data_IF_033957915542
#
_entry.id   IF_033957915542
#
_cell.length_a   1.000
_cell.length_b   1.000
_cell.length_c   1.000
_cell.angle_alpha   90.00
_cell.angle_beta   90.00
_cell.angle_gamma   90.00
#
_symmetry.space_group_name_H-M   'P 1'
#
loop_
_entity.id
_entity.type
_entity.pdbx_description
1 polymer ?
#
# COMPACT_ATOMS: atom_id res chain seq x y z
N UNK A 1 12.79 -10.09 9.82
CA UNK A 1 12.93 -9.33 9.12
C UNK A 1 12.85 -8.13 10.60
N UNK A 2 13.62 -7.05 10.24
CA UNK A 2 13.87 -5.81 11.60
C UNK A 2 12.90 -4.86 11.17
N UNK A 3 12.54 -4.63 12.07
CA UNK A 3 11.20 -3.22 12.01
C UNK A 3 12.17 -2.09 11.84
N UNK A 4 13.09 -1.98 11.85
CA UNK A 4 14.00 -0.49 11.18
C UNK A 4 13.86 -0.79 9.56
N UNK A 5 13.97 -1.66 9.45
CA UNK A 5 14.19 -2.09 8.01
C UNK A 5 12.60 -2.32 7.39
N UNK A 6 12.25 -2.79 8.14
CA UNK A 6 10.31 -2.70 7.72
C UNK A 6 10.07 -1.30 7.91
N UNK A 7 10.18 -0.30 8.80
CA UNK A 7 10.06 1.14 8.67
C UNK A 7 9.79 1.81 6.94
N UNK A 8 11.67 1.57 6.88
CA UNK A 8 11.91 2.48 5.89
C UNK A 8 11.64 1.53 4.52
N UNK A 9 11.17 0.31 4.64
CA UNK A 9 10.76 0.15 3.47
C UNK A 9 8.86 0.43 2.95
N UNK A 10 8.22 0.57 4.38
CA UNK A 10 6.88 1.40 4.09
C UNK A 10 6.97 2.54 3.65
N UNK A 11 8.24 3.34 4.15
CA UNK A 11 8.37 4.63 3.81
C UNK A 11 8.69 5.08 2.52
N UNK A 12 9.34 4.78 2.22
CA UNK A 12 9.95 4.79 0.46
C UNK A 12 9.14 4.03 -0.57
N UNK A 13 8.18 3.31 -0.44
CA UNK A 13 7.34 2.42 -1.21
C UNK A 13 5.97 2.80 -0.89
N UNK A 14 5.21 3.22 0.51
CA UNK A 14 4.09 3.48 0.34
C UNK A 14 4.27 5.17 1.03
N UNK A 15 4.81 5.56 2.04
CA UNK A 15 4.65 6.98 2.35
C UNK A 15 5.11 8.15 1.33
N UNK A 16 6.05 7.94 0.78
CA UNK A 16 6.68 8.78 -0.14
C UNK A 16 6.14 8.97 -1.64
N UNK A 17 5.55 7.30 -1.84
CA UNK A 17 4.89 7.59 -3.23
C UNK A 17 3.61 8.07 -3.09
N UNK A 18 2.59 8.11 -1.65
CA UNK A 18 0.68 8.23 -1.89
C UNK A 18 1.03 9.06 -1.06
N UNK A 19 1.75 9.77 0.05
CA UNK A 19 1.21 11.05 0.76
C UNK A 19 1.61 12.22 0.33
N UNK A 20 0.43 13.22 0.23
CA UNK A 20 0.22 14.49 -0.08
C UNK A 20 0.11 14.38 -1.40
N UNK A 21 -0.27 13.56 -2.19
CA UNK A 21 -0.42 13.62 -3.72
C UNK A 21 -1.60 13.34 -4.31
N UNK A 22 -1.79 13.86 -5.71
CA UNK A 22 -3.31 13.57 -6.01
C UNK A 22 -2.71 12.63 -6.78
N UNK A 23 -3.65 11.60 -6.21
CA UNK A 23 -3.13 9.77 -7.06
C UNK A 23 -3.52 9.49 -8.05
N UNK A 24 -4.77 10.42 -8.99
CA UNK A 24 -5.22 10.02 -10.15
C UNK A 24 -3.99 10.78 -11.30
N UNK A 25 -3.33 11.76 -10.42
CA UNK A 25 -2.94 12.87 -11.60
C UNK A 25 -0.92 12.52 -11.56
N UNK A 26 -0.29 12.14 -10.20
CA UNK A 26 0.87 12.10 -10.10
C UNK A 26 0.91 10.44 -9.56
N UNK A 27 0.42 9.82 -9.25
CA UNK A 27 0.89 8.05 -9.03
C UNK A 27 0.28 7.93 -10.19
N UNK A 28 1.73 6.70 -10.93
CA UNK A 28 1.37 6.10 -11.83
C UNK A 28 0.32 5.01 -11.55
N UNK A 29 0.58 4.45 -11.14
CA UNK A 29 -0.72 3.53 -10.34
C UNK A 29 -2.26 3.61 -10.64
N UNK A 30 -2.51 5.05 -10.30
CA UNK A 30 -3.69 5.30 -10.48
C UNK A 30 -4.16 6.50 -11.71
N UNK A 31 -3.66 6.61 -12.79
CA UNK A 31 -4.03 7.11 -13.77
C UNK A 31 -4.70 6.45 -14.53
N UNK A 32 -4.85 4.93 -14.53
CA UNK A 32 -6.12 4.36 -15.18
C UNK A 32 -7.13 3.60 -14.34
N UNK A 33 -6.42 4.08 -12.97
CA UNK A 33 -7.27 3.29 -11.75
C UNK A 33 -7.37 3.48 -10.85
N UNK A 34 -9.57 3.64 -10.70
CA UNK A 34 -9.72 4.76 -10.12
C UNK A 34 -9.16 4.03 -8.22
N UNK A 35 -8.67 5.23 -7.68
CA UNK A 35 -7.49 5.45 -6.22
C UNK A 35 -8.79 5.32 -5.21
N UNK A 36 -9.83 4.24 -5.41
CA UNK A 36 -10.89 3.29 -4.21
C UNK A 36 -9.99 2.92 -3.39
N UNK A 37 -10.35 2.28 -1.69
CA UNK A 37 -9.84 2.15 -0.51
C UNK A 37 -9.24 0.89 -0.77
N UNK A 38 -10.46 0.03 -1.48
CA UNK A 38 -9.83 -1.14 -2.03
C UNK A 38 -8.51 -1.61 -3.15
N UNK A 39 -8.59 -0.46 -4.19
CA UNK A 39 -7.35 -0.45 -4.60
C UNK A 39 -5.85 0.13 -4.83
N UNK A 40 -6.39 0.73 -3.38
CA UNK A 40 -5.27 2.04 -2.68
C UNK A 40 -4.20 0.90 -1.90
N UNK A 41 -4.98 -0.14 -1.39
CA UNK A 41 -5.07 -1.51 -0.47
C UNK A 41 -4.05 -2.66 -1.32
N UNK A 42 -4.96 -3.12 -2.44
CA UNK A 42 -4.28 -3.66 -3.42
C UNK A 42 -3.00 -3.46 -4.16
N UNK A 43 -2.79 -1.94 -4.66
CA UNK A 43 -1.57 -1.48 -4.71
C UNK A 43 -0.56 -1.95 -3.96
N UNK A 44 -0.90 -0.97 -2.68
CA UNK A 44 0.26 -0.85 -1.35
C UNK A 44 1.16 -2.49 -1.26
N UNK A 45 -0.02 -3.60 -1.48
CA UNK A 45 -0.29 -4.69 -1.03
C UNK A 45 1.52 -5.57 -2.22
N UNK A 46 1.29 -5.27 -3.61
CA UNK A 46 1.62 -5.36 -4.57
C UNK A 46 3.28 -4.69 -4.92
N UNK A 47 3.66 -3.90 -3.87
CA UNK A 47 4.45 -3.08 -4.19
C UNK A 47 5.24 -3.62 -2.71
N UNK A 48 5.13 -3.93 -1.69
CA UNK A 48 5.50 -4.52 -0.70
C UNK A 48 5.87 -6.26 -0.59
N UNK A 49 5.04 -6.56 -1.28
CA UNK A 49 4.81 -7.97 -1.23
C UNK A 49 6.50 -8.50 -1.88
N UNK A 50 6.65 -8.09 -2.68
CA UNK A 50 7.80 -8.84 -4.03
C UNK A 50 8.88 -8.44 -2.77
N UNK A 51 8.65 -7.41 -2.02
CA UNK A 51 10.38 -6.90 -0.76
C UNK A 51 10.33 -7.79 0.28
N UNK A 52 9.47 -8.05 0.48
CA UNK A 52 9.66 -9.14 1.34
C UNK A 52 9.54 -10.70 1.56
N UNK A 53 10.46 -11.64 2.18
CA UNK A 53 10.20 -12.88 1.93
C UNK A 53 9.10 -13.86 1.81
N UNK A 54 9.24 -14.72 0.90
CA UNK A 54 8.12 -15.15 0.45
C UNK A 54 7.51 -15.89 1.36
N UNK A 55 8.14 -16.06 2.76
CA UNK A 55 7.71 -16.87 3.69
C UNK A 55 6.81 -16.58 4.30
N UNK A 56 6.56 -14.82 4.44
CA UNK A 56 5.58 -13.87 5.47
C UNK A 56 4.87 -13.77 4.33
N UNK A 57 3.70 -13.52 5.67
CA UNK A 57 2.26 -13.27 4.95
C UNK A 57 1.73 -11.90 5.36
N UNK A 58 1.73 -11.67 4.23
CA UNK A 58 1.29 -9.85 4.34
C UNK A 58 -0.33 -9.83 4.07
N UNK A 59 -0.67 -8.53 5.29
CA UNK A 59 -2.24 -7.94 5.31
C UNK A 59 -1.46 -6.49 5.17
N UNK A 60 -2.84 -5.92 4.43
CA UNK A 60 -2.53 -4.63 4.74
C UNK A 60 -3.86 -3.91 4.81
N UNK A 61 -4.05 -3.36 5.55
CA UNK A 61 -5.53 -2.85 6.35
C UNK A 61 -5.38 -1.30 6.18
N UNK A 62 -5.89 -0.63 5.22
CA UNK A 62 -6.08 0.62 4.97
C UNK A 62 -7.15 1.43 5.74
N UNK A 63 -7.27 2.30 6.45
CA UNK A 63 -8.27 2.61 6.68
C UNK A 63 -8.35 4.33 5.93
N UNK A 64 -9.50 4.44 5.18
CA UNK A 64 -10.11 5.80 4.66
C UNK A 64 -11.11 6.50 6.05
N UNK A 65 -11.56 6.04 7.10
CA UNK A 65 -12.24 6.78 8.34
C UNK A 65 -11.75 5.88 8.93
N UNK A 66 -12.24 6.21 10.42
CA UNK A 66 -12.20 5.07 11.60
C UNK A 66 -13.19 4.21 11.16
N UNK A 67 -14.10 4.46 10.82
CA UNK A 67 -15.00 3.32 10.23
C UNK A 67 -15.04 3.08 8.70
N UNK A 68 -14.50 3.55 8.00
CA UNK A 68 -14.21 2.67 6.73
C UNK A 68 -12.90 2.24 6.46
N UNK A 69 -12.90 1.12 6.44
CA UNK A 69 -11.29 0.22 5.98
C UNK A 69 -11.75 -0.98 5.15
N UNK A 70 -10.40 -1.30 4.12
CA UNK A 70 -10.44 -2.35 3.57
C UNK A 70 -9.82 -2.91 4.43
N UNK A 71 -9.47 -4.63 4.16
CA UNK A 71 -8.21 -5.76 4.45
C UNK A 71 -7.98 -6.21 3.17
N UNK A 72 -6.89 -6.12 2.78
CA UNK A 72 -6.00 -7.20 2.05
C UNK A 72 -5.01 -7.83 1.70
N UNK A 73 -5.29 -9.39 1.66
CA UNK A 73 -3.89 -10.19 2.10
C UNK A 73 -3.51 -11.04 0.68
N UNK A 74 -4.03 -10.38 -0.82
CA UNK A 74 -3.61 -11.35 -1.84
C UNK A 74 -4.71 -12.43 -2.09
N UNK A 75 -6.09 -12.15 -2.19
CA UNK A 75 -7.00 -12.81 -2.27
C UNK A 75 -8.63 -11.85 -2.13
#
# INVERSE_FOLDING_TARGET
MDMKVLKDLIEAEVEDQLDHKNLNLEVPEFKDLNPTAENIAVVIYNKLKPKLDDKLALEITLYETPRNFVTYSGK
#
